data_IF_194378942026
#
_entry.id   IF_194378942026
#
_cell.length_a   1.000
_cell.length_b   1.000
_cell.length_c   1.000
_cell.angle_alpha   90.00
_cell.angle_beta   90.00
_cell.angle_gamma   90.00
#
_symmetry.space_group_name_H-M   'P 1'
#
loop_
_entity.id
_entity.type
_entity.pdbx_description
1 polymer ?
#
# COMPACT_ATOMS: atom_id res chain seq x y z
N UNK A 1 12.71 -30.20 9.54
CA UNK A 1 11.56 -29.88 8.82
C UNK A 1 11.02 -30.87 7.96
N UNK A 2 9.58 -31.13 7.68
CA UNK A 2 8.72 -32.17 7.14
C UNK A 2 9.29 -31.87 5.76
N UNK A 3 9.59 -32.74 4.69
CA UNK A 3 9.89 -32.09 3.02
C UNK A 3 9.13 -31.23 2.51
N UNK A 4 7.81 -31.51 3.08
CA UNK A 4 6.71 -30.67 2.15
C UNK A 4 6.84 -29.05 2.65
N UNK A 5 7.59 -28.87 3.85
CA UNK A 5 7.65 -27.18 4.30
C UNK A 5 8.93 -27.05 3.20
N UNK A 6 9.91 -27.43 2.95
CA UNK A 6 11.16 -27.30 2.25
C UNK A 6 11.26 -26.32 1.04
N UNK A 7 10.43 -26.65 0.02
CA UNK A 7 10.00 -26.22 -1.05
C UNK A 7 9.33 -24.40 -0.87
N UNK A 8 8.32 -24.42 -0.32
CA UNK A 8 8.22 -22.93 -0.16
C UNK A 8 8.84 -22.38 1.00
N UNK A 9 9.71 -22.81 2.42
CA UNK A 9 10.41 -22.00 2.77
C UNK A 9 11.89 -21.53 1.69
N UNK A 10 12.25 -22.67 0.59
CA UNK A 10 13.30 -21.88 -0.18
C UNK A 10 12.39 -20.56 -1.33
N UNK A 11 11.67 -20.76 -1.30
CA UNK A 11 10.91 -19.56 -2.47
C UNK A 11 10.99 -18.68 -1.47
N UNK A 12 10.53 -18.41 -0.55
CA UNK A 12 10.61 -18.16 0.61
C UNK A 12 11.97 -16.89 0.72
N UNK A 13 12.77 -17.56 1.30
CA UNK A 13 14.42 -17.14 0.83
C UNK A 13 14.90 -16.77 -0.48
N UNK A 14 15.29 -17.21 -1.09
CA UNK A 14 15.15 -16.64 -2.49
C UNK A 14 14.37 -15.48 -2.87
N UNK A 15 13.16 -15.42 -2.76
CA UNK A 15 12.60 -14.02 -2.72
C UNK A 15 12.87 -12.86 -1.83
N UNK A 16 12.98 -13.54 -0.63
CA UNK A 16 13.51 -12.64 0.38
C UNK A 16 14.94 -11.91 0.00
N UNK A 17 15.90 -13.07 -0.24
CA UNK A 17 17.62 -12.46 -0.78
C UNK A 17 17.13 -11.13 -1.93
N UNK A 18 16.28 -11.68 -2.96
CA UNK A 18 16.07 -10.98 -3.97
C UNK A 18 15.63 -9.47 -3.98
N UNK A 19 14.79 -9.32 -2.48
CA UNK A 19 14.68 -8.21 -2.17
C UNK A 19 15.17 -7.45 -1.72
N UNK A 20 16.31 -8.65 -0.22
CA UNK A 20 17.29 -7.97 0.10
C UNK A 20 18.24 -6.91 -0.86
N UNK A 21 19.04 -7.41 -1.73
CA UNK A 21 19.80 -7.07 -3.04
C UNK A 21 19.07 -6.08 -3.45
N UNK A 22 18.25 -6.00 -3.76
CA UNK A 22 17.04 -4.45 -4.36
C UNK A 22 17.14 -3.48 -3.36
N UNK A 23 17.61 -3.32 -2.11
CA UNK A 23 17.26 -2.31 -1.25
C UNK A 23 18.51 -1.59 -1.43
N UNK A 24 19.24 -2.34 -2.01
CA UNK A 24 21.04 -1.59 -2.24
C UNK A 24 20.74 -0.43 -3.64
N UNK A 25 20.24 -0.50 -3.83
CA UNK A 25 19.60 0.71 -5.28
C UNK A 25 18.41 1.31 -4.84
N UNK A 26 17.73 1.26 -3.70
CA UNK A 26 17.28 2.73 -2.95
C UNK A 26 18.37 3.65 -2.68
N UNK A 27 17.69 4.58 -2.94
CA UNK A 27 18.19 6.17 -2.62
C UNK A 27 18.79 6.17 -1.01
N UNK A 28 19.59 6.92 -0.69
CA UNK A 28 20.54 6.63 0.56
C UNK A 28 19.35 7.87 1.41
N UNK A 29 18.54 7.03 2.43
CA UNK A 29 17.92 7.91 3.17
C UNK A 29 18.27 9.18 3.75
N UNK A 30 16.75 10.11 3.81
CA UNK A 30 17.26 11.58 3.51
C UNK A 30 17.43 12.07 2.49
N UNK A 31 18.03 11.39 1.04
CA UNK A 31 18.55 12.11 0.18
C UNK A 31 17.87 12.87 -0.84
N UNK A 32 18.03 14.32 -0.93
CA UNK A 32 16.82 15.10 -1.65
C UNK A 32 16.72 15.06 -3.09
N UNK A 33 17.91 14.23 -3.75
CA UNK A 33 17.74 14.11 -4.78
C UNK A 33 16.89 12.68 -5.19
N UNK A 34 16.55 11.90 -4.44
CA UNK A 34 15.00 11.12 -4.14
C UNK A 34 14.15 11.92 -5.01
N UNK A 35 13.48 10.79 -6.00
CA UNK A 35 12.00 11.02 -6.23
C UNK A 35 11.30 11.79 -5.54
N UNK A 36 11.00 11.29 -4.53
CA UNK A 36 10.26 11.23 -3.01
C UNK A 36 10.52 12.93 -2.35
N UNK A 37 11.62 12.84 -2.28
CA UNK A 37 12.15 14.38 -1.78
C UNK A 37 12.60 15.64 -2.80
N UNK A 38 12.48 15.43 -4.14
CA UNK A 38 13.18 16.31 -4.88
C UNK A 38 12.14 16.99 -5.19
N UNK A 39 10.28 16.64 -5.49
CA UNK A 39 9.54 17.08 -6.23
C UNK A 39 7.94 16.96 -5.24
N UNK A 40 8.25 15.34 -5.36
CA UNK A 40 6.57 15.33 -4.94
C UNK A 40 6.34 15.36 -3.20
N UNK A 41 7.56 16.02 -2.60
CA UNK A 41 6.96 16.40 -1.06
C UNK A 41 6.71 17.40 -0.89
N UNK A 42 7.68 18.71 -1.97
CA UNK A 42 7.15 19.79 -1.85
C UNK A 42 6.24 20.35 -2.62
N UNK A 43 5.79 19.85 -3.51
CA UNK A 43 3.97 19.95 -3.85
C UNK A 43 3.11 19.55 -3.21
N UNK A 44 3.53 18.17 -2.49
CA UNK A 44 2.11 18.37 -1.80
C UNK A 44 1.97 18.70 -0.54
N UNK A 45 3.23 19.76 0.17
CA UNK A 45 3.34 20.62 1.27
C UNK A 45 2.61 21.83 0.80
N UNK A 46 3.40 22.51 -0.49
CA UNK A 46 2.89 23.65 -0.39
C UNK A 46 1.51 23.74 -1.32
N UNK A 47 1.57 22.76 -2.19
CA UNK A 47 0.01 22.89 -2.55
C UNK A 47 -1.12 22.42 -2.28
N UNK A 48 -1.25 21.67 -1.14
CA UNK A 48 -1.91 20.73 -0.53
C UNK A 48 -3.30 21.82 -0.34
N UNK A 49 -3.19 22.59 0.45
CA UNK A 49 -4.06 23.54 0.91
C UNK A 49 -4.92 24.14 -0.36
N UNK A 50 -4.39 24.66 -1.07
CA UNK A 50 -4.69 25.59 -2.59
C UNK A 50 -5.59 24.51 -3.17
N UNK A 51 -5.19 23.37 -3.50
CA UNK A 51 -5.80 22.27 -4.15
C UNK A 51 -6.89 21.31 -3.79
N UNK A 52 -6.54 20.99 -2.57
CA UNK A 52 -7.47 19.97 -1.93
C UNK A 52 -8.42 20.83 -0.85
N UNK A 53 -8.03 22.01 -0.39
CA UNK A 53 -8.76 22.55 0.57
C UNK A 53 -8.68 22.51 2.06
N UNK A 54 -7.46 21.20 2.35
CA UNK A 54 -7.25 20.66 3.43
C UNK A 54 -6.21 21.05 4.16
N UNK A 55 -6.07 21.36 5.52
CA UNK A 55 -4.67 21.71 6.04
C UNK A 55 -3.61 20.80 6.45
N UNK A 56 -4.48 18.90 6.29
CA UNK A 56 -4.10 17.91 6.41
C UNK A 56 -3.26 17.25 5.32
N UNK A 57 -1.76 17.69 4.88
CA UNK A 57 -1.20 17.02 3.93
C UNK A 57 -1.88 15.46 3.43
N UNK A 58 -2.03 14.55 4.59
CA UNK A 58 -2.19 13.26 4.45
C UNK A 58 -3.27 12.90 3.84
N UNK A 59 -4.33 13.84 4.42
CA UNK A 59 -5.65 13.52 3.89
C UNK A 59 -5.99 13.94 2.42
N UNK A 60 -5.36 15.22 2.24
CA UNK A 60 -5.17 15.70 0.92
C UNK A 60 -5.03 15.26 -0.29
N UNK A 61 -3.86 14.44 -0.01
CA UNK A 61 -2.95 13.76 -0.76
C UNK A 61 -3.79 12.53 -0.98
N UNK A 62 -4.29 11.86 -0.09
CA UNK A 62 -4.79 10.45 -0.45
C UNK A 62 -6.34 10.75 -0.92
N UNK A 63 -6.82 11.65 -0.64
CA UNK A 63 -8.30 12.25 -1.32
C UNK A 63 -8.09 12.79 -2.51
N UNK A 64 -7.09 13.50 -3.30
CA UNK A 64 -7.04 14.31 -4.46
C UNK A 64 -5.64 14.07 -5.05
N UNK A 65 -5.11 13.61 -4.77
CA UNK A 65 -3.70 13.22 -5.70
C UNK A 65 -3.78 11.12 -5.76
N UNK A 66 -3.96 10.90 -4.90
CA UNK A 66 -4.05 9.38 -4.51
C UNK A 66 -5.80 8.70 -4.29
N UNK A 67 -6.53 9.18 -4.68
CA UNK A 67 -7.99 9.35 -4.39
C UNK A 67 -8.25 7.53 -5.53
N UNK A 68 -7.41 7.29 -6.08
CA UNK A 68 -8.28 6.22 -6.89
C UNK A 68 -7.43 4.85 -6.16
N UNK A 69 -5.91 5.15 -4.94
CA UNK A 69 -5.58 3.90 -4.44
C UNK A 69 -7.21 3.92 -3.19
N UNK A 70 -7.38 4.65 -2.69
CA UNK A 70 -8.13 4.96 -1.29
C UNK A 70 -9.40 4.49 -1.67
N UNK A 71 -10.00 4.51 -2.97
CA UNK A 71 -11.08 4.10 -3.88
C UNK A 71 -11.13 2.95 -3.75
N UNK A 72 -9.71 2.27 -4.39
CA UNK A 72 -9.84 1.15 -4.04
C UNK A 72 -9.93 -0.12 -2.99
N UNK A 73 -8.82 0.81 -2.01
CA UNK A 73 -8.94 0.21 -0.55
C UNK A 73 -10.50 -0.02 -0.22
N UNK A 74 -11.07 0.85 -0.16
CA UNK A 74 -13.00 0.93 0.14
C UNK A 74 -13.29 -0.08 -0.68
N UNK A 75 -13.07 -0.10 -2.06
CA UNK A 75 -13.58 -1.64 -2.75
C UNK A 75 -13.26 -2.76 -2.21
N UNK A 76 -11.85 -2.79 -1.77
CA UNK A 76 -11.67 -4.55 -1.14
C UNK A 76 -12.17 -4.47 0.12
N UNK A 77 -12.14 -3.46 0.71
CA UNK A 77 -12.85 -3.88 2.30
C UNK A 77 -14.53 -4.33 2.00
N UNK A 78 -15.39 -3.04 1.32
CA UNK A 78 -16.72 -3.55 0.84
C UNK A 78 -16.77 -4.84 0.36
N UNK A 79 -15.96 -5.47 -0.80
CA UNK A 79 -16.23 -6.83 -1.19
C UNK A 79 -16.16 -7.74 -0.26
N UNK A 80 -15.05 -7.92 0.54
CA UNK A 80 -14.41 -8.88 1.68
C UNK A 80 -15.77 -8.68 3.03
N UNK A 81 -16.16 -7.20 3.17
CA UNK A 81 -17.36 -7.67 4.11
C UNK A 81 -19.00 -8.23 3.15
N UNK A 82 -18.80 -7.56 2.01
CA UNK A 82 -19.86 -8.62 1.37
C UNK A 82 -20.18 -9.99 1.12
N UNK A 83 -18.61 -10.37 0.93
CA UNK A 83 -18.43 -11.61 0.71
C UNK A 83 -18.24 -12.43 2.13
N UNK A 84 -18.45 -12.06 3.71
CA UNK A 84 -18.44 -12.40 4.92
C UNK A 84 -20.08 -12.44 4.77
N UNK A 85 -20.75 -11.54 4.72
CA UNK A 85 -22.10 -11.64 4.83
C UNK A 85 -22.63 -12.77 4.30
N UNK A 86 -22.13 -12.96 2.77
CA UNK A 86 -22.77 -13.55 1.70
C UNK A 86 -22.52 -15.10 2.42
N UNK A 87 -21.11 -15.82 3.47
CA UNK A 87 -21.32 -16.89 3.37
C UNK A 87 -22.17 -17.02 5.00
N UNK A 88 -22.23 -15.97 5.70
CA UNK A 88 -22.86 -16.33 6.90
C UNK A 88 -24.74 -15.97 6.66
N UNK A 89 -25.00 -14.55 5.95
CA UNK A 89 -26.18 -15.29 5.64
C UNK A 89 -26.94 -16.41 4.92
N UNK A 90 -25.97 -17.41 4.04
CA UNK A 90 -26.09 -18.66 4.06
C UNK A 90 -26.26 -19.99 4.96
N UNK A 91 -25.81 -19.72 6.04
CA UNK A 91 -25.68 -20.21 7.26
C UNK A 91 -27.05 -21.02 7.94
N UNK A 92 -28.06 -20.01 7.75
CA UNK A 92 -29.35 -20.21 8.66
C UNK A 92 -30.90 -21.04 7.71
N UNK A 93 -30.26 -21.22 6.46
CA UNK A 93 -31.71 -22.22 5.83
C UNK A 93 -31.08 -23.39 5.82
N UNK A 94 -31.55 -24.17 6.59
CA UNK A 94 -31.21 -25.81 6.83
C UNK A 94 -29.88 -26.38 6.75
#
# INVERSE_FOLDING_TARGET
MKMRKMGPLFVVIVVGAIMAYAVADMPAFGSLTSPAASYVSPTYLEEAYGVAGVHNAVTGVLAYWRGYDTFGEVTVIFTAGMAVLAILGRGFGE
#
